data_IF_875146695839
#
_entry.id   IF_875146695839
#
_cell.length_a   1.000
_cell.length_b   1.000
_cell.length_c   1.000
_cell.angle_alpha   90.00
_cell.angle_beta   90.00
_cell.angle_gamma   90.00
#
_symmetry.space_group_name_H-M   'P 1'
#
loop_
_entity.id
_entity.type
_entity.pdbx_description
1 polymer ?
#
# COMPACT_ATOMS: atom_id res chain seq x y z
N UNK A 1 16.25 19.27 -48.52
CA UNK A 1 16.20 20.41 -46.89
C UNK A 1 15.25 19.23 -45.78
N UNK A 2 16.04 19.00 -45.58
CA UNK A 2 16.11 17.78 -44.08
C UNK A 2 16.81 17.94 -42.73
N UNK A 3 16.70 19.03 -42.22
CA UNK A 3 18.15 19.31 -41.23
C UNK A 3 17.80 19.93 -40.07
N UNK A 4 16.57 19.13 -39.42
CA UNK A 4 15.44 19.94 -38.51
C UNK A 4 15.20 18.74 -37.01
N UNK A 5 15.68 17.81 -36.96
CA UNK A 5 14.93 16.52 -36.18
C UNK A 5 15.93 16.36 -34.67
N UNK A 6 17.10 16.50 -35.48
CA UNK A 6 18.07 15.94 -34.47
C UNK A 6 18.64 16.76 -32.73
N UNK A 7 17.99 17.90 -32.58
CA UNK A 7 18.33 18.75 -31.29
C UNK A 7 17.41 18.73 -30.08
N UNK A 8 16.14 17.74 -30.86
CA UNK A 8 15.16 17.33 -29.31
C UNK A 8 15.49 16.43 -28.83
N UNK A 9 16.62 15.29 -29.68
CA UNK A 9 16.46 13.92 -29.13
C UNK A 9 17.94 13.92 -27.93
N UNK A 10 19.09 14.70 -28.27
CA UNK A 10 19.81 15.21 -27.66
C UNK A 10 19.90 15.88 -26.17
N UNK A 11 18.45 16.50 -25.97
CA UNK A 11 18.37 17.10 -24.61
C UNK A 11 17.29 16.28 -23.74
N UNK A 12 16.76 15.26 -23.93
CA UNK A 12 16.17 13.95 -23.50
C UNK A 12 17.16 13.27 -22.56
N UNK A 13 17.93 13.96 -22.10
CA UNK A 13 19.41 13.63 -21.06
C UNK A 13 19.32 12.87 -20.64
N UNK A 14 20.81 12.29 -19.26
CA UNK A 14 20.48 11.16 -18.37
C UNK A 14 19.42 11.78 -17.32
N UNK A 15 18.92 13.01 -17.21
CA UNK A 15 18.13 13.76 -16.28
C UNK A 15 16.65 12.98 -16.73
N UNK A 16 16.15 12.37 -17.21
CA UNK A 16 14.86 11.76 -17.51
C UNK A 16 15.25 10.32 -16.99
N UNK A 17 16.17 9.26 -16.78
CA UNK A 17 16.58 8.19 -15.71
C UNK A 17 17.03 8.94 -14.43
N UNK A 18 17.55 9.76 -13.76
CA UNK A 18 17.71 10.07 -12.29
C UNK A 18 16.04 10.18 -11.63
N UNK A 19 15.13 11.13 -12.45
CA UNK A 19 13.87 11.02 -11.99
C UNK A 19 13.21 9.86 -11.93
N UNK A 20 13.18 8.87 -12.78
CA UNK A 20 12.39 7.73 -12.60
C UNK A 20 13.02 6.68 -11.51
N UNK A 21 14.15 6.89 -11.39
CA UNK A 21 14.74 5.99 -10.40
C UNK A 21 14.62 6.63 -9.17
N UNK A 22 14.23 7.99 -8.80
CA UNK A 22 13.85 9.01 -7.83
C UNK A 22 12.36 8.54 -7.21
N UNK A 23 11.59 8.27 -8.13
CA UNK A 23 10.38 8.41 -8.42
C UNK A 23 9.71 6.79 -7.40
N UNK A 24 10.48 5.57 -7.38
CA UNK A 24 10.63 4.65 -7.29
C UNK A 24 11.56 4.69 -5.69
N UNK A 25 12.35 5.07 -5.64
CA UNK A 25 13.16 4.74 -4.49
C UNK A 25 12.01 5.52 -3.00
N UNK A 26 11.40 6.18 -3.29
CA UNK A 26 10.77 7.12 -2.26
C UNK A 26 9.61 6.38 -1.75
N UNK A 27 8.41 6.11 -2.20
CA UNK A 27 7.80 5.04 -2.17
C UNK A 27 8.49 3.70 -1.46
N UNK A 28 9.61 3.21 -1.65
CA UNK A 28 10.63 2.07 -1.13
C UNK A 28 10.90 2.01 0.13
N UNK A 29 11.53 3.56 0.28
CA UNK A 29 11.95 4.20 2.03
C UNK A 29 11.08 4.65 2.64
N UNK A 30 9.68 4.90 1.87
CA UNK A 30 8.59 4.93 2.92
C UNK A 30 8.15 3.73 3.48
N UNK A 31 8.18 2.67 2.83
CA UNK A 31 7.73 1.19 2.79
C UNK A 31 8.64 0.99 4.04
N UNK A 32 9.89 0.54 3.88
CA UNK A 32 10.92 0.82 4.64
C UNK A 32 10.79 1.34 6.57
N UNK A 33 10.73 2.72 6.29
CA UNK A 33 10.01 3.36 7.73
C UNK A 33 8.77 3.01 8.57
N UNK A 34 7.26 2.59 7.65
CA UNK A 34 6.55 2.06 7.86
C UNK A 34 6.91 0.43 8.19
N UNK A 35 7.23 -0.69 7.43
CA UNK A 35 7.75 -1.83 7.90
C UNK A 35 8.58 -1.25 9.49
N UNK A 36 9.55 -0.39 9.50
CA UNK A 36 10.30 -0.37 11.04
C UNK A 36 9.27 0.29 12.24
N UNK A 37 8.36 1.03 11.79
CA UNK A 37 7.41 1.36 12.96
C UNK A 37 6.62 0.56 13.28
N UNK A 38 6.04 -0.86 12.24
CA UNK A 38 4.99 -1.71 12.58
C UNK A 38 5.30 -3.19 13.34
N UNK A 39 7.00 -2.78 12.67
CA UNK A 39 7.59 -3.91 14.19
C UNK A 39 7.62 -3.50 15.33
N UNK A 40 7.84 -2.11 15.76
CA UNK A 40 8.34 -1.67 16.87
C UNK A 40 6.88 -1.19 17.33
N UNK A 41 5.51 -0.73 17.12
CA UNK A 41 4.57 -0.24 17.64
C UNK A 41 3.43 -1.89 17.97
N UNK A 42 3.61 -1.99 19.10
CA UNK A 42 2.62 -3.01 19.58
C UNK A 42 1.49 -2.08 20.29
N UNK A 43 0.66 -2.11 18.94
CA UNK A 43 -0.69 -1.60 19.31
C UNK A 43 -1.68 -2.79 19.90
N UNK A 44 -2.07 -3.02 21.29
CA UNK A 44 -2.96 -4.09 21.12
C UNK A 44 -4.08 -3.44 21.22
N UNK A 45 -4.42 -3.22 20.15
CA UNK A 45 -6.40 -2.99 19.85
C UNK A 45 -7.11 -4.04 20.09
N UNK A 46 -6.24 -5.44 19.74
CA UNK A 46 -7.67 -6.81 19.99
C UNK A 46 -8.34 -6.85 18.82
N UNK A 47 -7.92 -6.48 17.99
CA UNK A 47 -8.71 -6.36 16.58
C UNK A 47 -7.63 -6.93 15.29
N UNK A 48 -7.91 -7.92 14.67
CA UNK A 48 -6.97 -8.74 13.77
C UNK A 48 -6.92 -7.37 12.40
N UNK A 49 -5.71 -7.10 12.00
CA UNK A 49 -5.92 -6.26 10.68
C UNK A 49 -5.47 -5.04 10.64
N UNK A 50 -5.42 -4.28 11.97
CA UNK A 50 -5.14 -3.30 12.46
C UNK A 50 -3.34 -2.54 11.40
N UNK A 51 -2.93 -3.61 11.45
CA UNK A 51 -1.18 -3.25 11.21
C UNK A 51 -1.13 -3.09 9.75
N UNK A 52 -2.08 -3.56 8.71
CA UNK A 52 -2.24 -2.71 7.70
C UNK A 52 -2.48 -1.38 7.64
N UNK A 53 -3.00 -0.57 8.24
CA UNK A 53 -2.94 0.78 8.57
C UNK A 53 -1.67 1.41 8.66
N UNK A 54 -0.43 0.82 9.33
CA UNK A 54 0.58 1.11 9.51
C UNK A 54 1.78 1.43 7.95
N UNK A 55 1.57 0.58 7.41
CA UNK A 55 2.33 0.48 5.63
C UNK A 55 1.19 0.71 4.54
N UNK A 56 -0.11 0.58 5.03
CA UNK A 56 -0.71 0.87 3.79
C UNK A 56 -0.97 2.30 3.30
N UNK A 57 -1.52 3.01 4.49
CA UNK A 57 -1.38 4.74 4.17
C UNK A 57 -0.62 5.36 3.91
N UNK A 58 0.79 5.33 4.25
CA UNK A 58 2.01 6.17 3.98
C UNK A 58 2.42 5.59 3.06
N UNK A 59 2.56 4.04 2.59
CA UNK A 59 2.71 3.55 0.98
C UNK A 59 2.01 3.91 0.11
N UNK A 60 0.71 4.06 0.20
CA UNK A 60 -0.34 4.39 -0.88
C UNK A 60 -0.11 5.96 -0.84
N UNK A 61 -0.17 6.78 0.20
CA UNK A 61 0.36 8.10 -0.10
C UNK A 61 1.14 8.44 -0.92
N UNK A 62 2.50 8.06 -0.40
CA UNK A 62 3.81 8.31 -1.63
C UNK A 62 3.66 7.81 -2.53
N UNK A 63 2.68 6.66 -2.61
CA UNK A 63 2.93 6.45 -4.59
C UNK A 63 1.86 7.48 -4.92
N UNK A 64 0.57 8.26 -4.70
CA UNK A 64 0.11 9.05 -5.37
C UNK A 64 0.70 10.15 -5.55
N UNK A 65 1.93 10.23 -4.48
CA UNK A 65 2.57 12.06 -4.64
C UNK A 65 3.77 11.53 -5.59
N UNK A 66 4.36 10.82 -5.47
CA UNK A 66 5.45 10.63 -6.33
C UNK A 66 4.78 9.73 -8.14
N UNK A 67 3.44 9.93 -8.20
CA UNK A 67 2.90 9.29 -9.45
C UNK A 67 3.39 7.68 -9.86
N UNK A 68 3.86 7.41 -8.99
CA UNK A 68 4.82 6.04 -9.29
C UNK A 68 3.63 4.29 -9.68
N UNK A 69 3.83 3.57 -10.80
CA UNK A 69 3.03 2.90 -11.26
C UNK A 69 3.30 1.43 -10.29
N UNK A 70 4.30 1.36 -9.57
CA UNK A 70 4.79 0.67 -8.86
C UNK A 70 5.35 0.55 -7.58
N UNK A 71 4.43 2.05 -6.91
CA UNK A 71 4.76 2.69 -5.29
C UNK A 71 4.56 1.75 -4.52
N UNK A 72 3.54 1.16 -4.47
CA UNK A 72 2.63 0.34 -3.63
C UNK A 72 3.25 -0.76 -3.34
N UNK A 73 3.45 -1.34 -4.59
CA UNK A 73 4.09 -2.72 -4.55
C UNK A 73 5.45 -2.80 -3.84
N UNK A 74 6.80 -1.87 -4.57
CA UNK A 74 7.96 -1.45 -3.90
C UNK A 74 7.71 -1.29 -2.32
N UNK A 75 6.61 0.35 -2.06
CA UNK A 75 6.59 -0.09 -0.70
C UNK A 75 6.22 -1.10 0.29
N UNK A 76 5.11 -1.84 -0.22
CA UNK A 76 5.00 -2.98 0.48
C UNK A 76 5.80 -4.11 0.51
N UNK A 77 6.99 -4.36 -0.12
CA UNK A 77 8.08 -5.07 -0.34
C UNK A 77 9.14 -4.49 0.93
N UNK A 78 9.50 -3.04 0.64
CA UNK A 78 10.19 -2.44 1.72
C UNK A 78 9.60 -2.85 3.28
N UNK A 79 7.97 -2.66 3.48
CA UNK A 79 7.88 -2.36 4.70
C UNK A 79 7.75 -4.02 4.72
N UNK A 80 7.53 -4.97 4.29
CA UNK A 80 7.91 -6.96 4.47
C UNK A 80 9.21 -6.92 4.84
N UNK A 81 9.93 -6.32 4.22
CA UNK A 81 11.50 -7.03 4.41
C UNK A 81 12.15 -6.44 5.83
N UNK A 82 11.78 -4.99 5.85
CA UNK A 82 12.24 -4.16 7.10
C UNK A 82 11.53 -5.00 8.33
N UNK A 83 10.26 -4.98 8.16
CA UNK A 83 9.71 -5.49 9.01
C UNK A 83 9.85 -7.09 9.73
N UNK A 84 10.79 -7.90 8.83
CA UNK A 84 10.92 -9.58 8.95
C UNK A 84 12.69 -9.41 9.47
N UNK A 85 13.40 -8.12 8.77
CA UNK A 85 14.38 -8.17 9.67
C UNK A 85 14.52 -7.54 11.28
N UNK A 86 13.78 -6.98 11.04
CA UNK A 86 13.58 -7.05 13.02
C UNK A 86 12.54 -7.48 14.05
N UNK A 87 12.17 -9.15 13.04
CA UNK A 87 11.23 -10.10 14.14
C UNK A 87 10.15 -9.21 13.59
N UNK A 88 9.82 -8.60 13.66
CA UNK A 88 8.24 -8.02 13.04
C UNK A 88 7.51 -8.80 12.21
N UNK A 89 6.14 -9.03 12.34
CA UNK A 89 5.24 -9.73 11.58
C UNK A 89 3.71 -9.45 11.37
N UNK A 90 3.83 -8.72 9.79
CA UNK A 90 2.82 -8.14 8.91
C UNK A 90 1.84 -8.86 8.56
N UNK A 91 2.27 -10.23 8.02
CA UNK A 91 1.47 -10.91 7.16
C UNK A 91 1.22 -12.39 7.43
N UNK A 92 1.85 -12.64 8.63
CA UNK A 92 1.93 -14.12 8.93
C UNK A 92 3.99 -15.20 8.94
N UNK A 93 4.60 -13.90 9.11
CA UNK A 93 5.95 -14.29 8.75
C UNK A 93 6.42 -14.56 7.19
N UNK A 94 7.68 -14.82 7.47
CA UNK A 94 8.51 -14.92 5.65
C UNK A 94 7.55 -15.70 4.50
N UNK A 95 6.87 -16.46 5.23
CA UNK A 95 6.35 -17.53 4.13
C UNK A 95 5.19 -16.78 3.52
N UNK A 96 4.52 -15.55 4.03
CA UNK A 96 3.24 -15.38 3.82
C UNK A 96 3.82 -13.61 3.64
N UNK A 97 5.12 -13.62 3.20
CA UNK A 97 5.52 -12.18 3.27
C UNK A 97 4.57 -11.48 1.58
N UNK A 98 5.02 -12.58 1.02
CA UNK A 98 3.90 -12.38 -0.61
C UNK A 98 3.28 -11.41 -0.53
N UNK A 99 1.99 -12.31 0.19
CA UNK A 99 0.93 -11.80 0.72
C UNK A 99 0.73 -9.57 0.10
N UNK A 100 1.65 -9.28 1.11
CA UNK A 100 1.83 -7.87 1.86
C UNK A 100 2.09 -7.46 -0.05
N UNK A 101 3.14 -7.51 -0.65
CA UNK A 101 3.35 -7.57 -1.98
C UNK A 101 2.25 -7.78 -2.84
N UNK A 102 1.50 -8.50 -2.98
CA UNK A 102 0.37 -8.80 -3.91
C UNK A 102 -0.38 -7.95 -3.60
N UNK A 103 -0.76 -7.62 -1.94
CA UNK A 103 -1.95 -6.18 -1.45
C UNK A 103 -1.06 -5.18 -2.08
N UNK A 104 0.40 -4.99 -2.08
CA UNK A 104 0.04 -3.73 -2.89
C UNK A 104 0.68 -3.38 -4.44
N UNK A 105 0.75 -4.72 -5.17
CA UNK A 105 0.17 -4.48 -6.39
C UNK A 105 -1.14 -4.04 -6.88
N UNK A 106 -2.27 -5.06 -6.07
CA UNK A 106 -3.87 -4.96 -6.60
C UNK A 106 -3.68 -3.09 -6.23
N UNK A 107 -3.44 -2.50 -5.25
CA UNK A 107 -3.51 -1.27 -4.70
C UNK A 107 -2.42 -0.17 -5.77
N UNK A 108 -1.46 -0.60 -6.92
CA UNK A 108 -0.84 0.33 -7.38
C UNK A 108 -2.27 -0.58 -9.02
N UNK A 109 -2.26 -1.48 -9.57
CA UNK A 109 -3.35 -1.90 -10.35
C UNK A 109 -4.56 -0.64 -10.24
N UNK A 110 -5.51 -0.52 -8.93
CA UNK A 110 -6.57 0.15 -9.09
C UNK A 110 -6.07 1.54 -8.96
N UNK A 111 -5.07 1.88 -8.76
CA UNK A 111 -5.03 3.30 -8.72
C UNK A 111 -4.18 3.40 -10.25
N UNK A 112 -3.83 3.14 -10.85
CA UNK A 112 -3.13 2.85 -12.16
C UNK A 112 -4.53 2.92 -13.20
N UNK A 113 -5.72 1.91 -12.91
CA UNK A 113 -6.57 1.97 -13.49
C UNK A 113 -7.50 3.29 -12.68
N UNK A 114 -7.78 3.74 -11.73
CA UNK A 114 -8.68 5.15 -11.57
C UNK A 114 -7.94 6.62 -12.62
N UNK A 115 -6.46 6.17 -12.73
CA UNK A 115 -5.99 7.36 -13.21
C UNK A 115 -6.00 7.18 -15.19
N UNK A 116 -5.85 5.71 -15.04
CA UNK A 116 -6.19 5.69 -16.94
C UNK A 116 -7.29 5.78 -17.30
N UNK A 117 -8.59 5.96 -16.46
CA UNK A 117 -10.27 6.38 -16.66
C UNK A 117 -10.19 7.90 -16.44
N UNK A 118 -9.29 8.88 -15.61
CA UNK A 118 -8.94 10.37 -15.30
C UNK A 118 -10.42 10.42 -14.19
N UNK A 119 -10.51 9.89 -13.64
CA UNK A 119 -11.55 9.97 -12.15
C UNK A 119 -11.05 11.31 -11.18
N UNK A 120 -12.36 11.72 -11.68
CA UNK A 120 -11.65 12.77 -10.23
C UNK A 120 -11.69 12.27 -9.18
N UNK A 121 -11.16 12.96 -7.98
CA UNK A 121 -10.98 12.64 -6.45
C UNK A 121 -11.31 12.08 -5.64
N UNK A 122 -12.65 12.52 -5.78
CA UNK A 122 -13.92 12.03 -5.12
C UNK A 122 -14.33 10.65 -5.60
N UNK A 123 -14.16 10.17 -6.79
CA UNK A 123 -14.07 8.91 -7.29
C UNK A 123 -13.17 7.79 -7.10
N UNK A 124 -12.11 8.53 -7.20
CA UNK A 124 -10.51 7.73 -6.91
C UNK A 124 -10.66 7.46 -5.67
N UNK A 125 -10.49 8.42 -4.33
CA UNK A 125 -10.66 7.55 -2.78
C UNK A 125 -11.59 6.63 -3.16
N UNK A 126 -12.62 6.48 -2.95
CA UNK A 126 -13.56 5.26 -2.37
C UNK A 126 -12.94 4.09 -3.48
N UNK A 127 -12.95 4.27 -4.49
CA UNK A 127 -12.32 3.60 -5.40
C UNK A 127 -11.02 2.78 -4.48
N UNK A 128 -9.91 3.33 -4.29
CA UNK A 128 -8.69 2.76 -3.36
C UNK A 128 -8.89 2.24 -2.14
N UNK A 129 -10.30 3.05 -1.54
CA UNK A 129 -11.05 2.76 -0.04
C UNK A 129 -11.38 0.90 -0.36
N UNK A 130 -11.98 0.65 -1.19
CA UNK A 130 -12.48 -0.74 -1.89
C UNK A 130 -11.33 -1.19 -2.50
N UNK A 131 -10.31 -1.03 -3.10
CA UNK A 131 -9.02 -1.80 -2.91
C UNK A 131 -7.70 -2.17 -1.74
N UNK A 132 -8.06 -0.99 -1.09
CA UNK A 132 -7.60 -1.26 0.38
C UNK A 132 -8.46 -2.22 1.37
N UNK A 133 -9.34 -2.32 0.98
CA UNK A 133 -10.57 -3.49 2.03
C UNK A 133 -9.91 -4.93 1.11
N UNK A 134 -9.90 -5.23 0.29
CA UNK A 134 -9.49 -6.39 -0.64
C UNK A 134 -8.40 -6.53 -0.54
N UNK A 135 -7.23 -5.57 -0.53
CA UNK A 135 -5.89 -6.05 -0.08
C UNK A 135 -5.89 -6.12 1.24
N UNK A 136 -6.44 -6.25 1.91
CA UNK A 136 -6.25 -6.55 3.57
C UNK A 136 -6.87 -7.57 3.55
N UNK A 137 -7.84 -8.04 3.43
CA UNK A 137 -8.76 -9.49 3.21
C UNK A 137 -8.09 -10.92 2.53
N UNK A 138 -7.16 -9.75 1.40
CA UNK A 138 -5.75 -10.94 1.10
C UNK A 138 -4.66 -11.47 1.73
N UNK A 139 -4.31 -10.39 2.45
CA UNK A 139 -3.59 -10.47 4.05
C UNK A 139 -4.79 -11.67 5.20
N UNK A 140 -5.41 -11.50 5.06
CA UNK A 140 -6.27 -12.51 6.12
C UNK A 140 -6.24 -13.69 5.35
N UNK A 141 -5.81 -14.34 4.10
CA UNK A 141 -5.61 -15.95 4.03
C UNK A 141 -5.05 -16.44 4.84
N UNK A 142 -3.96 -15.85 5.29
CA UNK A 142 -2.93 -16.22 6.26
C UNK A 142 -3.30 -17.50 7.53
N UNK A 143 -4.73 -16.57 7.85
CA UNK A 143 -5.43 -17.44 9.30
C UNK A 143 -6.22 -18.75 8.73
N UNK A 144 -6.71 -18.72 7.51
CA UNK A 144 -7.35 -20.17 6.97
C UNK A 144 -5.52 -21.39 7.16
N UNK A 145 -4.47 -20.94 6.94
CA UNK A 145 -3.48 -21.69 7.32
C UNK A 145 -3.61 -22.06 8.80
N UNK A 146 -2.94 -20.73 9.33
CA UNK A 146 -3.25 -20.90 10.99
C UNK A 146 -4.29 -20.06 11.57
N UNK A 147 -5.27 -20.69 11.89
CA UNK A 147 -6.26 -20.86 12.54
C UNK A 147 -6.41 -20.74 14.65
N UNK A 148 -5.28 -19.41 14.30
CA UNK A 148 -4.81 -19.28 15.76
C UNK A 148 -6.26 -18.06 16.53
N UNK A 149 -7.04 -18.77 16.66
CA UNK A 149 -8.61 -17.32 16.49
C UNK A 149 -8.59 -17.52 18.38
N UNK A 150 -8.24 -16.23 18.56
CA UNK A 150 -8.31 -15.70 20.41
C UNK A 150 -10.03 -15.36 20.03
N UNK A 151 -10.28 -15.70 21.32
CA UNK A 151 -11.76 -14.85 21.51
C UNK A 151 -12.02 -13.60 21.19
N UNK A 152 -12.23 -13.01 19.96
CA UNK A 152 -12.61 -11.59 19.66
C UNK A 152 -13.50 -11.51 19.32
N UNK A 153 -14.62 -10.62 19.77
CA UNK A 153 -15.84 -9.96 20.30
C UNK A 153 -15.75 -8.48 19.07
N UNK A 154 -16.46 -8.34 17.84
CA UNK A 154 -16.20 -7.10 16.90
C UNK A 154 -17.12 -7.14 16.80
N UNK A 155 -18.62 -6.19 17.09
CA UNK A 155 -19.16 -5.21 17.53
C UNK A 155 -20.98 -6.51 17.07
N UNK A 156 -20.39 -7.48 18.38
CA UNK A 156 -21.03 -8.39 18.35
C UNK A 156 -20.93 -9.92 17.92
N UNK A 157 -19.98 -9.89 16.86
CA UNK A 157 -19.60 -10.97 15.70
C UNK A 157 -18.51 -11.71 16.85
N UNK A 158 -18.40 -13.18 16.19
CA UNK A 158 -17.51 -13.93 17.27
C UNK A 158 -16.81 -14.72 16.04
N UNK A 159 -15.93 -15.26 16.42
CA UNK A 159 -14.84 -16.24 15.08
C UNK A 159 -14.45 -15.50 13.76
N UNK A 160 -14.33 -16.34 12.69
CA UNK A 160 -14.47 -15.97 11.42
C UNK A 160 -14.52 -15.26 11.23
N UNK A 161 -15.95 -14.57 11.00
CA UNK A 161 -17.29 -13.43 10.38
C UNK A 161 -16.45 -11.74 11.25
N UNK A 162 -16.25 -11.83 12.51
CA UNK A 162 -15.38 -11.03 13.24
C UNK A 162 -13.94 -10.37 12.92
N UNK A 163 -13.45 -11.45 12.74
CA UNK A 163 -12.19 -11.56 11.59
C UNK A 163 -12.12 -10.91 10.43
N UNK A 164 -13.19 -11.18 9.51
CA UNK A 164 -13.00 -10.59 8.14
C UNK A 164 -13.81 -9.26 8.21
N UNK A 165 -14.83 -8.68 8.77
CA UNK A 165 -15.01 -7.43 9.18
C UNK A 165 -14.03 -6.93 10.07
N UNK A 166 -12.94 -7.11 10.55
CA UNK A 166 -11.97 -6.21 11.07
C UNK A 166 -11.05 -5.90 9.90
N UNK A 167 -10.28 -7.38 8.89
CA UNK A 167 -9.40 -6.99 8.13
C UNK A 167 -9.92 -6.36 7.10
N UNK A 168 -11.60 -6.77 6.98
CA UNK A 168 -12.01 -5.50 5.30
C UNK A 168 -12.19 -4.08 6.46
N UNK A 169 -12.66 -3.55 7.47
CA UNK A 169 -12.72 -2.45 7.93
C UNK A 169 -11.20 -1.56 7.80
N UNK A 170 -10.15 -2.20 8.53
CA UNK A 170 -9.25 -1.73 8.71
C UNK A 170 -8.20 -1.38 6.81
N UNK A 171 -8.68 -2.75 6.23
CA UNK A 171 -8.43 -2.14 4.62
C UNK A 171 -9.08 -1.07 4.26
N UNK A 172 -10.41 -0.78 4.49
CA UNK A 172 -11.06 0.45 4.11
C UNK A 172 -10.41 1.71 4.10
N UNK A 173 -10.25 1.83 5.80
CA UNK A 173 -9.47 2.81 6.56
C UNK A 173 -8.68 3.13 5.58
N UNK A 174 -7.36 2.03 5.71
CA UNK A 174 -6.10 2.35 5.55
C UNK A 174 -6.18 2.62 3.69
N UNK A 175 -6.78 2.29 3.10
CA UNK A 175 -7.25 2.51 1.43
C UNK A 175 -7.30 4.38 1.39
N UNK A 176 -8.45 4.24 2.15
CA UNK A 176 -9.28 5.53 2.08
C UNK A 176 -8.10 6.82 2.67
N UNK A 177 -7.52 6.37 3.94
CA UNK A 177 -6.42 7.37 4.42
C UNK A 177 -5.30 7.76 3.43
N UNK A 178 -4.74 6.37 2.87
CA UNK A 178 -3.68 6.92 1.95
C UNK A 178 -4.14 7.48 0.95
N UNK A 179 -5.50 7.32 0.33
CA UNK A 179 -5.69 7.84 -0.76
C UNK A 179 -5.86 8.86 -0.72
N UNK A 180 -6.57 9.61 0.29
CA UNK A 180 -7.19 10.89 1.20
C UNK A 180 -5.59 11.81 1.12
N UNK A 181 -4.91 11.62 1.89
CA UNK A 181 -3.79 11.84 1.75
C UNK A 181 -2.85 12.06 0.50
N UNK A 182 -2.47 11.70 -0.16
CA UNK A 182 -1.76 11.31 -1.84
C UNK A 182 -3.13 12.36 -2.55
N UNK A 183 -3.82 12.48 -2.51
CA UNK A 183 -4.45 13.78 -3.30
C UNK A 183 -5.16 14.81 -3.24
N UNK A 184 -4.78 15.06 -1.92
CA UNK A 184 -4.46 16.47 -0.72
C UNK A 184 -3.62 17.35 -1.17
N UNK A 185 -2.34 16.50 -0.97
CA UNK A 185 -0.52 16.68 -1.31
C UNK A 185 -0.94 17.45 -2.90
N UNK A 186 -1.14 16.82 -3.62
CA UNK A 186 -1.34 16.46 -4.93
C UNK A 186 -2.03 17.66 -5.63
N UNK A 187 -2.98 18.15 -4.80
CA UNK A 187 -3.97 19.36 -5.27
C UNK A 187 -2.89 20.35 -4.96
N UNK A 188 -1.79 20.60 -4.18
CA UNK A 188 -1.22 21.61 -3.73
C UNK A 188 0.03 22.19 -4.42
N UNK A 189 0.72 20.89 -5.37
CA UNK A 189 1.58 20.87 -6.21
C UNK A 189 1.21 21.29 -7.64
#
# INVERSE_FOLDING_TARGET
MTRGSQSIAARIGPWSRTRTVQMHLAPLAVGVLAGVLAAQVRLHLGMPGHKALFWMVPVLGARLICRSRLGTTLGAAGASGASMLLGGNLAGGPTMAFLVVLAGGLLDAAAAWGERLRLPAWLLVPLLGLAGLAANLLCMVKRLFSPSYEPHVVLGLTGLAAVIMSYALFGLIGGLGGALIGCLIRKKS
#
